data_IF_887897742412
#
_entry.id   IF_887897742412
#
_cell.length_a   1.000
_cell.length_b   1.000
_cell.length_c   1.000
_cell.angle_alpha   90.00
_cell.angle_beta   90.00
_cell.angle_gamma   90.00
#
_symmetry.space_group_name_H-M   'P 1'
#
loop_
_entity.id
_entity.type
_entity.pdbx_description
1 polymer ?
#
# COMPACT_ATOMS: atom_id res chain seq x y z
N UNK A 1 7.21 -32.67 -3.88
CA UNK A 1 7.47 -32.11 -5.13
C UNK A 1 8.55 -31.24 -5.42
N UNK A 2 9.72 -31.49 -6.43
CA UNK A 2 10.92 -31.05 -6.61
C UNK A 2 10.40 -29.63 -7.55
N UNK A 3 10.79 -28.54 -7.22
CA UNK A 3 10.94 -27.10 -7.39
C UNK A 3 11.71 -26.91 -8.89
N UNK A 4 11.42 -26.81 -9.70
CA UNK A 4 12.06 -27.10 -11.25
C UNK A 4 13.44 -26.05 -11.01
N UNK A 5 14.35 -26.85 -11.41
CA UNK A 5 16.12 -26.31 -11.42
C UNK A 5 15.93 -24.52 -11.76
N UNK A 6 14.94 -24.05 -12.91
CA UNK A 6 14.98 -22.91 -13.73
C UNK A 6 14.98 -21.64 -12.27
N UNK A 7 14.18 -22.40 -11.02
CA UNK A 7 14.31 -21.30 -10.11
C UNK A 7 14.93 -20.64 -8.92
N UNK A 8 16.26 -21.99 -9.17
CA UNK A 8 17.14 -21.99 -8.01
C UNK A 8 17.90 -20.83 -7.71
N UNK A 9 17.98 -19.72 -9.19
CA UNK A 9 19.03 -18.59 -8.90
C UNK A 9 18.08 -17.58 -8.97
N UNK A 10 16.89 -17.41 -8.78
CA UNK A 10 15.98 -16.45 -9.14
C UNK A 10 15.58 -15.96 -7.42
N UNK A 11 16.67 -14.59 -7.47
CA UNK A 11 16.25 -14.02 -6.15
C UNK A 11 15.35 -12.56 -5.92
N UNK A 12 14.16 -12.87 -5.14
CA UNK A 12 13.38 -11.54 -4.40
C UNK A 12 13.44 -10.95 -3.84
N UNK A 13 13.73 -9.39 -3.21
CA UNK A 13 13.14 -8.89 -1.80
C UNK A 13 12.55 -9.65 -0.69
N UNK A 14 13.14 -10.03 0.12
CA UNK A 14 12.00 -10.43 1.85
C UNK A 14 10.78 -9.96 1.30
N UNK A 15 10.66 -8.67 1.20
CA UNK A 15 9.42 -8.03 0.93
C UNK A 15 8.26 -9.01 0.32
N UNK A 16 8.48 -9.27 -0.64
CA UNK A 16 7.83 -10.11 -1.85
C UNK A 16 7.68 -11.16 -1.47
N UNK A 17 8.08 -12.07 -0.67
CA UNK A 17 7.10 -13.19 -0.04
C UNK A 17 6.28 -13.31 0.31
N UNK A 18 6.03 -11.72 1.21
CA UNK A 18 4.70 -12.03 2.41
C UNK A 18 3.38 -11.54 1.09
N UNK A 19 2.01 -12.17 1.25
CA UNK A 19 0.91 -11.88 0.54
C UNK A 19 0.58 -10.39 0.92
N UNK A 20 0.85 -10.09 2.29
CA UNK A 20 0.35 -8.56 2.73
C UNK A 20 1.04 -7.59 2.14
N UNK A 21 2.61 -7.57 1.86
CA UNK A 21 3.06 -6.90 0.82
C UNK A 21 2.83 -7.17 -0.56
N UNK A 22 2.36 -7.96 -1.17
CA UNK A 22 1.77 -8.27 -2.62
C UNK A 22 0.08 -7.47 -2.71
N UNK A 23 -0.07 -7.75 -1.77
CA UNK A 23 -1.76 -6.54 -1.62
C UNK A 23 -1.31 -5.29 -1.22
N UNK A 24 -0.30 -4.89 -0.81
CA UNK A 24 -0.31 -3.26 -0.47
C UNK A 24 0.24 -2.64 -1.79
N UNK A 25 0.95 -3.76 -2.60
CA UNK A 25 1.75 -3.16 -4.03
C UNK A 25 0.34 -2.84 -4.78
N UNK A 26 -0.72 -3.44 -4.80
CA UNK A 26 -1.71 -3.49 -5.79
C UNK A 26 -2.66 -2.35 -4.93
N UNK A 27 -3.03 -2.17 -3.61
CA UNK A 27 -3.00 -0.94 -3.05
C UNK A 27 -3.12 0.24 -3.60
N UNK A 28 -1.13 0.35 -3.73
CA UNK A 28 -0.69 1.81 -4.39
C UNK A 28 -0.76 1.65 -5.34
N UNK A 29 -0.94 0.43 -6.57
CA UNK A 29 -1.63 0.85 -7.47
C UNK A 29 -3.09 1.63 -7.71
N UNK A 30 -4.07 1.09 -6.83
CA UNK A 30 -5.65 1.35 -7.05
C UNK A 30 -5.27 3.27 -6.40
N UNK A 31 -4.34 3.49 -5.44
CA UNK A 31 -4.44 5.04 -5.31
C UNK A 31 -3.98 5.75 -6.65
N UNK A 32 -2.86 5.08 -7.05
CA UNK A 32 -2.50 6.06 -8.61
C UNK A 32 -3.51 5.92 -9.55
N UNK A 33 -4.26 5.19 -9.69
CA UNK A 33 -5.36 5.09 -10.88
C UNK A 33 -6.53 5.95 -10.03
N UNK A 34 -6.83 6.27 -8.84
CA UNK A 34 -7.60 7.21 -8.28
C UNK A 34 -7.07 8.41 -8.50
N UNK A 35 -6.29 8.84 -8.26
CA UNK A 35 -4.91 10.41 -8.38
C UNK A 35 -4.98 10.67 -9.84
N UNK A 36 -4.63 9.56 -10.59
CA UNK A 36 -4.64 9.81 -12.83
C UNK A 36 -6.22 10.13 -12.88
N UNK A 37 -7.37 9.34 -12.26
CA UNK A 37 -8.43 9.90 -12.47
C UNK A 37 -9.08 11.07 -12.27
N UNK A 38 -8.80 11.11 -10.71
CA UNK A 38 -8.97 12.71 -10.29
C UNK A 38 -8.65 13.90 -11.07
N UNK A 39 -7.51 13.45 -11.88
CA UNK A 39 -6.40 14.40 -12.59
C UNK A 39 -7.04 14.63 -13.75
N UNK A 40 -7.49 13.77 -14.40
CA UNK A 40 -8.29 13.31 -15.83
C UNK A 40 -9.25 14.71 -16.28
N UNK A 41 -8.81 15.11 -17.62
CA UNK A 41 -10.75 16.03 -17.74
C UNK A 41 -11.88 15.49 -18.16
N UNK A 42 -11.57 13.54 -18.10
CA UNK A 42 -12.83 13.09 -18.28
C UNK A 42 -13.19 11.91 -17.01
N UNK A 43 -13.42 12.60 -15.96
CA UNK A 43 -13.98 12.03 -14.73
C UNK A 43 -15.37 11.77 -14.50
N UNK A 44 -15.86 10.37 -14.87
CA UNK A 44 -17.17 10.32 -14.82
C UNK A 44 -17.63 9.96 -13.03
N UNK A 45 -18.44 11.00 -12.76
CA UNK A 45 -18.77 11.10 -11.33
C UNK A 45 -19.44 9.23 -10.49
N UNK A 46 -18.72 8.53 -11.07
CA UNK A 46 -19.14 7.05 -10.57
C UNK A 46 -18.05 6.06 -10.34
N UNK A 47 -17.02 6.19 -11.13
CA UNK A 47 -16.02 5.05 -11.09
C UNK A 47 -15.13 5.30 -10.08
N UNK A 48 -14.44 6.63 -9.57
CA UNK A 48 -13.88 6.68 -8.42
C UNK A 48 -14.69 5.68 -7.19
N UNK A 49 -15.70 5.70 -7.54
CA UNK A 49 -16.48 5.17 -5.72
C UNK A 49 -15.68 3.17 -6.03
N UNK A 50 -15.65 2.70 -7.40
CA UNK A 50 -15.63 1.41 -7.55
C UNK A 50 -14.20 1.49 -7.33
N UNK A 51 -13.00 2.47 -7.72
CA UNK A 51 -11.31 2.06 -7.16
C UNK A 51 -11.17 2.79 -6.02
N UNK A 52 -11.89 3.51 -4.90
CA UNK A 52 -11.84 3.78 -3.83
C UNK A 52 -12.67 2.48 -3.02
N UNK A 53 -13.58 1.52 -3.17
CA UNK A 53 -13.84 0.52 -2.84
C UNK A 53 -12.89 -0.48 -2.47
N UNK A 54 -12.47 -0.43 -3.97
CA UNK A 54 -11.43 -1.60 -4.06
C UNK A 54 -10.05 -1.33 -3.34
N UNK A 55 -9.32 -0.18 -3.49
CA UNK A 55 -8.06 0.23 -2.74
C UNK A 55 -8.21 -0.05 -1.67
N UNK A 56 -9.41 0.33 -0.74
CA UNK A 56 -9.59 0.46 0.93
C UNK A 56 -9.41 -0.97 1.18
N UNK A 57 -10.57 -1.88 0.53
CA UNK A 57 -10.49 -3.02 0.84
C UNK A 57 -9.45 -3.97 0.68
N UNK A 58 -8.05 -3.89 -0.82
CA UNK A 58 -7.26 -3.89 -1.10
C UNK A 58 -6.06 -3.92 0.26
N UNK A 59 -6.07 -2.69 0.56
CA UNK A 59 -5.17 -1.90 1.80
C UNK A 59 -5.47 -3.09 3.17
N UNK A 60 -6.97 -2.72 3.22
CA UNK A 60 -7.30 -3.49 4.70
C UNK A 60 -6.67 -5.30 4.60
N UNK A 61 -6.91 -5.68 3.12
CA UNK A 61 -6.49 -7.16 3.35
C UNK A 61 -5.26 -7.70 3.52
N UNK A 62 -4.31 -6.25 2.86
CA UNK A 62 -2.73 -6.46 3.19
C UNK A 62 -2.87 -6.62 4.52
N UNK A 63 -3.22 -6.15 5.61
CA UNK A 63 -3.32 -5.98 6.89
C UNK A 63 -3.86 -7.32 7.27
N UNK A 64 -5.36 -7.99 7.16
CA UNK A 64 -5.76 -8.91 7.51
C UNK A 64 -4.95 -10.12 6.66
N UNK A 65 -3.98 -10.18 6.11
CA UNK A 65 -3.25 -11.16 5.20
C UNK A 65 -2.41 -11.27 5.89
N UNK A 66 -1.53 -10.85 7.56
CA UNK A 66 -0.92 -11.25 8.66
C UNK A 66 -0.93 -12.48 9.50
N UNK A 67 -2.81 -12.71 9.26
CA UNK A 67 -2.97 -14.36 9.58
C UNK A 67 -2.83 -15.27 8.99
N UNK A 68 -2.59 -15.57 7.46
CA UNK A 68 -2.00 -15.67 6.28
C UNK A 68 -0.51 -15.91 6.12
N UNK A 69 0.16 -15.40 6.62
CA UNK A 69 1.49 -15.15 6.12
C UNK A 69 2.32 -15.47 7.56
N UNK A 70 1.87 -15.44 8.60
CA UNK A 70 2.49 -16.14 10.05
C UNK A 70 2.31 -17.68 10.00
N UNK A 71 1.38 -18.34 8.62
CA UNK A 71 0.86 -19.78 8.40
C UNK A 71 1.89 -20.55 7.27
N UNK A 72 2.57 -19.17 6.63
CA UNK A 72 3.44 -19.51 5.60
C UNK A 72 4.15 -20.25 6.08
N UNK A 73 5.38 -21.37 4.57
CA UNK A 73 6.27 -21.72 4.55
C UNK A 73 7.77 -20.88 5.16
N UNK A 74 7.87 -19.55 5.42
CA UNK A 74 8.91 -18.50 5.68
C UNK A 74 9.28 -18.92 6.87
N UNK A 75 10.38 -18.29 7.56
CA UNK A 75 11.33 -18.97 8.58
C UNK A 75 10.42 -18.04 9.77
N UNK A 76 10.45 -19.23 10.84
CA UNK A 76 10.05 -18.89 12.00
C UNK A 76 10.09 -17.49 12.78
N UNK A 77 11.21 -16.93 12.49
CA UNK A 77 11.54 -15.64 13.27
C UNK A 77 10.46 -14.83 12.59
N UNK A 78 10.33 -14.31 10.98
CA UNK A 78 9.28 -13.31 10.61
C UNK A 78 8.23 -13.88 10.73
N UNK A 79 7.78 -14.99 10.60
CA UNK A 79 5.82 -15.88 10.79
C UNK A 79 6.04 -15.09 12.29
N UNK A 80 6.97 -15.10 13.46
CA UNK A 80 6.49 -14.88 14.69
C UNK A 80 6.89 -13.34 14.98
N UNK A 81 7.43 -12.82 14.18
CA UNK A 81 7.34 -11.11 14.26
C UNK A 81 5.86 -10.38 13.67
N UNK A 82 5.57 -11.03 12.27
CA UNK A 82 4.09 -11.20 11.97
C UNK A 82 3.02 -10.84 12.79
N UNK A 83 3.04 -12.18 13.48
CA UNK A 83 2.06 -13.22 14.54
C UNK A 83 1.98 -11.81 15.81
N UNK A 84 3.13 -11.24 16.36
CA UNK A 84 2.93 -10.47 17.23
C UNK A 84 2.89 -8.84 16.46
N UNK A 85 2.79 -8.26 15.46
CA UNK A 85 2.44 -7.29 14.69
C UNK A 85 0.77 -7.23 14.70
N UNK A 86 0.38 -8.42 14.35
CA UNK A 86 -1.06 -8.69 14.08
C UNK A 86 -1.54 -8.28 15.36
N UNK A 87 -1.25 -9.25 16.55
CA UNK A 87 -2.18 -9.06 17.87
C UNK A 87 -1.62 -7.59 18.20
N UNK A 88 -0.77 -7.06 17.87
CA UNK A 88 -0.73 -5.51 18.28
C UNK A 88 -1.72 -4.89 17.95
N UNK A 89 -1.96 -4.58 16.36
CA UNK A 89 -3.05 -4.23 16.15
C UNK A 89 -4.42 -4.15 16.52
N UNK A 90 -4.62 -5.88 16.34
CA UNK A 90 -6.25 -6.69 17.39
C UNK A 90 -5.76 -5.57 18.68
N UNK A 91 -5.27 -5.30 19.52
CA UNK A 91 -5.22 -5.11 20.96
C UNK A 91 -5.36 -3.58 21.20
N UNK A 92 -4.34 -3.00 20.16
CA UNK A 92 -4.34 -1.07 20.54
C UNK A 92 -5.23 -0.69 19.37
N UNK A 93 -5.98 -1.16 19.18
CA UNK A 93 -7.14 -0.36 18.29
C UNK A 93 -7.23 1.45 17.92
N UNK A 94 -7.24 2.03 19.15
CA UNK A 94 -7.14 3.27 18.77
C UNK A 94 -6.07 4.00 18.80
N UNK A 95 -4.41 3.01 18.65
CA UNK A 95 -3.47 3.83 18.41
C UNK A 95 -3.66 3.33 16.66
N UNK A 96 -4.15 2.71 16.30
CA UNK A 96 -4.24 1.77 14.92
C UNK A 96 -5.59 2.27 14.23
N UNK A 97 -5.91 3.92 14.49
CA UNK A 97 -7.20 4.34 14.13
C UNK A 97 -7.38 4.61 12.25
N UNK A 98 -6.14 4.42 11.32
CA UNK A 98 -5.87 4.38 10.58
C UNK A 98 -6.76 2.82 9.97
N UNK A 99 -6.09 1.90 10.75
CA UNK A 99 -6.77 0.89 9.92
C UNK A 99 -8.03 0.53 10.58
N UNK A 100 -8.46 0.40 11.83
CA UNK A 100 -10.12 0.11 12.41
C UNK A 100 -11.00 1.60 11.80
N UNK A 101 -10.65 3.17 12.25
CA UNK A 101 -11.47 3.66 11.60
C UNK A 101 -11.77 4.04 10.52
N UNK A 102 -10.42 3.98 9.50
CA UNK A 102 -10.83 4.46 8.59
C UNK A 102 -10.49 2.88 7.37
N UNK A 103 -9.71 2.21 7.23
CA UNK A 103 -9.75 1.17 6.33
C UNK A 103 -10.81 0.04 6.30
N UNK A 104 -11.33 0.09 7.91
CA UNK A 104 -11.91 -1.46 8.16
C UNK A 104 -13.60 -0.46 7.98
N UNK A 105 -13.67 0.36 8.75
CA UNK A 105 -15.00 0.83 8.68
C UNK A 105 -15.33 0.84 7.25
N UNK A 106 -14.88 1.77 6.24
CA UNK A 106 -15.06 1.84 5.08
C UNK A 106 -15.70 0.58 4.33
N UNK A 107 -14.89 -0.06 4.22
CA UNK A 107 -15.46 -1.55 3.64
C UNK A 107 -17.07 -1.71 4.59
N UNK A 108 -16.94 -1.86 5.92
CA UNK A 108 -18.10 -2.23 6.61
C UNK A 108 -19.21 -1.47 6.41
N UNK A 109 -18.66 -0.40 6.39
CA UNK A 109 -19.75 1.35 5.87
C UNK A 109 -20.58 0.39 4.56
N UNK A 110 -19.77 0.24 3.62
CA UNK A 110 -20.48 -0.39 2.29
C UNK A 110 -20.96 -1.47 1.89
N UNK A 111 -20.65 -2.71 3.20
CA UNK A 111 -20.91 -3.88 2.90
C UNK A 111 -22.61 -3.85 3.70
N UNK A 112 -22.45 -3.24 4.70
CA UNK A 112 -23.65 -2.98 5.23
C UNK A 112 -24.68 -2.05 4.98
N UNK A 113 -24.39 -0.88 4.69
CA UNK A 113 -25.37 0.08 4.67
C UNK A 113 -25.34 0.78 3.26
N UNK A 114 -24.19 0.35 1.99
CA UNK A 114 -23.88 1.27 0.53
C UNK A 114 -23.69 2.64 0.94
N UNK A 115 -22.76 2.84 2.11
CA UNK A 115 -22.50 4.18 2.61
C UNK A 115 -21.15 4.69 2.17
N UNK A 116 -20.58 5.73 1.49
CA UNK A 116 -19.24 5.92 1.32
C UNK A 116 -19.00 7.12 2.41
N UNK A 117 -17.88 6.86 3.24
CA UNK A 117 -17.18 7.80 3.92
C UNK A 117 -16.57 8.99 2.86
N UNK A 118 -16.13 8.81 1.48
CA UNK A 118 -15.73 10.11 0.95
C UNK A 118 -17.23 10.03 0.12
N UNK A 119 -16.50 11.68 -0.45
CA UNK A 119 -17.48 12.24 -1.26
C UNK A 119 -16.93 13.79 -1.66
N UNK A 120 -17.68 13.76 -2.89
CA UNK A 120 -16.96 14.36 -4.22
C UNK A 120 -17.24 16.19 -3.78
N UNK A 121 -16.00 16.93 -3.72
CA UNK A 121 -15.96 18.35 -3.72
C UNK A 121 -15.23 19.04 -4.34
N UNK A 122 -15.22 20.07 -4.84
CA UNK A 122 -14.20 20.87 -5.91
C UNK A 122 -13.78 22.20 -4.85
N UNK A 123 -12.79 21.85 -5.35
CA UNK A 123 -11.09 22.65 -4.62
C UNK A 123 -10.78 24.05 -5.74
N UNK A 124 -11.59 25.42 -4.84
CA UNK A 124 -10.82 26.26 -6.03
C UNK A 124 -9.21 26.39 -5.20
N UNK A 125 -8.10 27.20 -6.27
CA UNK A 125 -7.12 27.67 -5.84
C UNK A 125 -6.80 27.82 -4.50
N UNK A 126 -7.86 29.13 -4.22
CA UNK A 126 -7.56 29.58 -3.15
C UNK A 126 -7.93 28.78 -1.89
N UNK A 127 -8.23 27.25 -2.16
CA UNK A 127 -8.23 26.44 -0.94
C UNK A 127 -9.20 26.39 -0.53
N UNK A 128 -10.85 27.14 -0.87
CA UNK A 128 -11.82 27.05 -0.61
C UNK A 128 -13.03 26.08 -1.19
N UNK A 129 -13.50 25.15 -0.98
CA UNK A 129 -14.51 24.33 -1.15
C UNK A 129 -15.45 24.55 -1.44
N UNK A 130 -16.04 24.16 -2.87
CA UNK A 130 -17.54 24.27 -3.80
C UNK A 130 -18.40 23.19 -3.46
N UNK A 131 -19.71 22.91 -2.81
CA UNK A 131 -20.24 21.61 -2.85
C UNK A 131 -20.73 21.16 -4.22
N UNK A 132 -20.88 20.19 -4.36
CA UNK A 132 -21.21 19.69 -6.01
C UNK A 132 -22.61 20.12 -6.15
N UNK A 133 -22.80 21.30 -7.54
CA UNK A 133 -23.99 22.05 -8.06
C UNK A 133 -24.06 20.73 -9.27
N UNK A 134 -25.23 20.10 -9.37
CA UNK A 134 -25.71 19.04 -10.09
C UNK A 134 -25.82 19.85 -11.12
N UNK A 135 -25.62 20.70 -11.50
CA UNK A 135 -25.62 21.75 -13.20
C UNK A 135 -24.75 21.40 -13.63
N UNK A 136 -25.01 20.37 -14.87
CA UNK A 136 -24.53 19.80 -16.13
C UNK A 136 -23.78 20.67 -16.75
N UNK A 137 -23.98 21.93 -17.01
CA UNK A 137 -23.47 23.26 -17.41
C UNK A 137 -22.13 23.72 -16.45
N UNK A 138 -21.70 23.95 -15.28
CA UNK A 138 -20.55 24.46 -15.06
C UNK A 138 -19.42 23.75 -15.26
N UNK A 139 -19.16 24.60 -16.57
CA UNK A 139 -17.88 24.55 -17.24
C UNK A 139 -16.75 25.44 -16.35
N UNK A 140 -15.75 24.63 -16.56
CA UNK A 140 -14.61 24.79 -15.46
C UNK A 140 -14.09 26.74 -16.00
N UNK A 141 -14.78 27.62 -15.18
CA UNK A 141 -14.42 29.05 -14.90
C UNK A 141 -13.30 29.23 -13.89
N UNK A 142 -13.69 28.70 -13.31
CA UNK A 142 -12.70 29.28 -11.49
C UNK A 142 -11.01 28.34 -11.60
N UNK A 143 -11.30 27.39 -12.13
CA UNK A 143 -9.98 26.50 -12.26
C UNK A 143 -9.65 25.60 -11.07
N UNK A 144 -11.01 25.03 -10.84
CA UNK A 144 -11.63 24.64 -9.66
C UNK A 144 -11.07 22.51 -9.97
N UNK A 145 -10.76 22.49 -9.00
CA UNK A 145 -10.26 20.56 -9.53
C UNK A 145 -11.24 20.04 -8.42
N UNK A 146 -11.55 18.83 -9.00
CA UNK A 146 -12.43 17.51 -8.31
C UNK A 146 -11.57 17.05 -7.19
N UNK A 147 -12.02 16.60 -6.21
CA UNK A 147 -11.45 16.36 -4.87
C UNK A 147 -12.18 15.12 -3.89
N UNK A 148 -11.87 14.14 -3.74
CA UNK A 148 -12.72 13.54 -2.49
C UNK A 148 -12.19 13.63 -1.13
N UNK A 149 -13.25 14.10 -0.26
CA UNK A 149 -13.24 14.94 1.25
C UNK A 149 -14.04 13.71 2.36
N UNK A 150 -13.40 13.39 3.22
CA UNK A 150 -13.63 12.43 4.45
C UNK A 150 -14.65 12.97 4.69
N UNK A 151 -16.41 12.37 5.11
CA UNK A 151 -17.75 12.60 5.42
C UNK A 151 -17.56 12.13 6.85
N UNK A 152 -17.65 13.16 7.96
CA UNK A 152 -17.65 12.51 9.45
C UNK A 152 -16.77 11.65 10.08
N UNK A 153 -16.75 11.07 11.53
CA UNK A 153 -15.66 10.58 12.30
C UNK A 153 -14.34 11.36 11.84
N UNK A 154 -12.98 10.87 12.82
CA UNK A 154 -11.86 11.42 12.97
C UNK A 154 -11.54 11.72 12.23
N UNK A 155 -11.78 11.86 10.94
CA UNK A 155 -11.18 12.19 9.78
C UNK A 155 -11.78 13.03 8.79
N UNK A 156 -13.07 13.76 9.50
CA UNK A 156 -13.51 14.38 8.57
C UNK A 156 -12.88 16.11 8.18
N UNK A 157 -13.47 15.99 6.82
CA UNK A 157 -13.01 17.04 5.94
C UNK A 157 -11.43 16.72 5.83
N UNK A 158 -10.81 15.73 5.94
CA UNK A 158 -9.70 15.47 5.12
C UNK A 158 -9.80 14.91 3.98
N UNK A 159 -8.64 15.13 3.05
CA UNK A 159 -8.21 15.09 1.85
C UNK A 159 -8.44 13.77 1.32
N UNK A 160 -9.49 13.09 1.17
CA UNK A 160 -9.63 11.11 1.16
C UNK A 160 -8.68 10.54 0.71
N UNK A 161 -8.00 11.26 -0.86
CA UNK A 161 -7.13 10.67 -1.49
C UNK A 161 -5.53 10.53 -0.60
N UNK A 162 -5.30 11.52 -0.04
CA UNK A 162 -4.03 11.96 1.07
C UNK A 162 -4.10 11.25 2.01
N UNK A 163 -4.83 10.79 3.04
CA UNK A 163 -5.68 9.74 4.05
C UNK A 163 -5.48 8.40 3.26
N UNK A 164 -5.89 7.81 1.89
CA UNK A 164 -5.52 6.61 1.32
C UNK A 164 -4.08 5.92 1.62
N UNK A 165 -3.16 7.66 0.74
CA UNK A 165 -1.76 7.25 1.06
C UNK A 165 -1.69 6.97 1.95
N UNK A 166 -1.49 7.94 3.25
CA UNK A 166 -1.33 7.86 4.52
C UNK A 166 -1.74 6.48 5.27
N UNK A 167 -2.68 6.02 4.86
CA UNK A 167 -3.44 4.70 4.77
C UNK A 167 -2.20 3.41 4.51
N UNK A 168 -2.05 3.57 3.05
CA UNK A 168 -0.64 2.61 2.18
C UNK A 168 0.92 3.04 3.09
N UNK A 169 0.90 3.94 3.42
CA UNK A 169 2.66 3.88 4.19
C UNK A 169 2.61 3.64 5.19
N UNK A 170 1.04 3.50 6.08
CA UNK A 170 1.33 2.80 7.65
C UNK A 170 0.89 1.51 7.57
N UNK A 171 0.58 0.80 6.31
CA UNK A 171 0.52 -0.71 5.80
C UNK A 171 2.10 -1.20 5.70
N UNK A 172 2.81 -0.34 4.99
CA UNK A 172 3.96 -0.13 4.77
C UNK A 172 4.86 -0.62 5.68
N UNK A 173 4.70 0.58 6.61
CA UNK A 173 5.46 0.59 7.86
C UNK A 173 5.24 -0.79 8.56
N UNK A 174 4.03 -1.28 8.90
CA UNK A 174 3.84 -2.55 9.94
C UNK A 174 4.29 -3.47 9.10
N UNK A 175 4.27 -3.84 7.90
CA UNK A 175 4.78 -4.83 7.21
C UNK A 175 6.61 -4.82 7.73
N UNK A 176 6.99 -3.83 7.20
CA UNK A 176 8.40 -3.41 7.42
C UNK A 176 9.29 -3.64 8.47
N UNK A 177 8.58 -2.97 9.62
CA UNK A 177 8.68 -2.79 11.05
C UNK A 177 8.49 -4.42 11.27
N UNK A 178 7.80 -5.70 11.00
CA UNK A 178 8.25 -7.13 11.24
C UNK A 178 8.92 -7.53 10.87
N UNK A 179 9.52 -7.53 8.92
CA UNK A 179 10.50 -7.94 8.74
C UNK A 179 11.91 -7.29 9.72
N UNK A 180 11.48 -5.94 9.85
CA UNK A 180 13.01 -5.63 10.29
C UNK A 180 13.10 -6.30 11.62
N UNK A 181 11.95 -6.33 12.35
CA UNK A 181 12.40 -7.46 13.85
C UNK A 181 12.95 -8.59 13.81
N UNK A 182 12.65 -9.20 12.77
CA UNK A 182 12.75 -10.47 12.72
C UNK A 182 14.30 -10.58 11.83
N UNK A 183 15.08 -9.34 12.16
CA UNK A 183 16.52 -9.41 11.63
C UNK A 183 16.81 -9.35 9.70
N UNK A 184 15.27 -9.01 9.35
CA UNK A 184 15.55 -8.85 8.23
C UNK A 184 15.57 -7.53 7.57
N UNK A 185 16.04 -6.74 6.43
CA UNK A 185 15.58 -6.03 5.74
C UNK A 185 14.82 -6.28 4.37
N UNK A 186 13.71 -5.64 4.25
CA UNK A 186 12.80 -5.49 3.42
C UNK A 186 13.28 -5.65 2.04
N UNK A 187 14.29 -5.03 1.44
CA UNK A 187 14.94 -5.08 0.32
C UNK A 187 16.06 -5.98 0.04
N UNK A 188 16.40 -6.82 1.27
CA UNK A 188 17.30 -7.91 0.78
C UNK A 188 16.54 -8.76 -0.05
N UNK A 189 17.53 -9.58 -0.67
CA UNK A 189 17.67 -10.49 -1.86
C UNK A 189 17.77 -11.98 -0.97
N UNK A 190 16.59 -12.58 -1.30
CA UNK A 190 16.01 -14.14 -0.93
C UNK A 190 16.21 -15.04 -2.10
N UNK A 191 16.34 -16.28 -2.16
CA UNK A 191 16.44 -17.30 -3.08
C UNK A 191 14.89 -17.80 -2.83
N UNK A 192 14.36 -17.61 -3.86
CA UNK A 192 12.98 -17.82 -4.26
C UNK A 192 12.49 -19.34 -3.86
N UNK A 193 13.37 -20.67 -3.44
CA UNK A 193 13.02 -22.17 -3.19
C UNK A 193 13.35 -21.86 -1.65
N UNK A 194 14.39 -21.42 -1.10
CA UNK A 194 15.01 -21.39 -0.12
C UNK A 194 14.98 -20.74 1.12
N UNK A 195 14.74 -19.12 0.72
CA UNK A 195 15.01 -18.09 1.31
C UNK A 195 15.88 -17.83 2.21
N UNK A 196 17.06 -18.39 1.25
CA UNK A 196 18.48 -18.48 1.62
C UNK A 196 19.54 -16.42 1.18
N UNK A 197 19.64 -16.01 1.51
CA UNK A 197 20.45 -14.72 0.96
C UNK A 197 21.19 -14.83 0.07
N UNK A 198 20.93 -14.23 -1.18
CA UNK A 198 22.45 -14.33 -2.07
C UNK A 198 24.40 -14.90 -1.86
N UNK A 199 24.60 -15.78 -2.79
CA UNK A 199 25.81 -16.20 -2.18
C UNK A 199 26.68 -14.81 -2.84
N UNK A 200 27.16 -14.40 -2.14
CA UNK A 200 28.34 -13.50 -2.41
C UNK A 200 29.11 -14.69 -3.22
N UNK A 201 29.17 -14.43 -4.44
CA UNK A 201 29.98 -14.94 -5.43
C UNK A 201 31.64 -13.61 -5.57
N UNK A 202 32.85 -14.46 -4.86
CA UNK A 202 34.01 -13.67 -4.99
C UNK A 202 34.40 -13.84 -6.29
N UNK A 203 33.93 -12.36 -6.83
CA UNK A 203 34.41 -12.56 -8.68
C UNK A 203 33.27 -11.49 -9.23
N UNK A 204 32.83 -10.74 -9.23
CA UNK A 204 32.59 -9.72 -9.58
C UNK A 204 34.07 -8.99 -10.50
N UNK A 205 34.83 -9.26 -10.74
CA UNK A 205 35.87 -8.89 -11.90
C UNK A 205 35.61 -7.70 -12.59
N UNK A 206 35.13 -6.51 -12.09
CA UNK A 206 34.69 -5.23 -12.17
C UNK A 206 35.61 -4.01 -11.85
N UNK A 207 36.19 -4.56 -10.87
CA UNK A 207 36.94 -3.68 -9.65
C UNK A 207 37.84 -3.17 -9.89
N UNK A 208 38.81 -4.42 -10.73
CA UNK A 208 40.64 -4.12 -11.07
C UNK A 208 41.41 -3.94 -12.11
N UNK A 209 40.16 -3.30 -13.43
CA UNK A 209 40.97 -3.11 -14.31
C UNK A 209 40.66 -1.73 -14.14
N UNK A 210 41.06 -0.98 -13.22
CA UNK A 210 40.91 0.46 -13.10
C UNK A 210 42.38 0.84 -12.54
N UNK A 211 43.40 0.18 -11.99
CA UNK A 211 44.04 0.04 -11.28
C UNK A 211 45.61 -0.45 -11.97
N UNK A 212 45.91 -0.54 -13.35
CA UNK A 212 46.94 -0.53 -14.15
C UNK A 212 47.05 0.03 -15.38
N UNK A 213 46.97 1.30 -15.19
CA UNK A 213 47.38 2.33 -16.39
C UNK A 213 48.36 3.60 -15.70
N UNK A 214 49.21 3.18 -14.57
CA UNK A 214 50.62 4.30 -14.28
C UNK A 214 51.69 3.55 -14.22
N UNK A 215 52.67 2.79 -15.10
CA UNK A 215 53.63 2.79 -15.09
C UNK A 215 54.33 3.38 -15.64
N UNK A 216 55.61 3.87 -15.34
CA UNK A 216 56.84 4.26 -16.24
C UNK A 216 56.74 6.05 -16.12
#
# INVERSE_FOLDING_TARGET
MTVPTKYLNNYLPAKYFLSSYRALSDGRRGIRHLDEQLTSAKFFLHEWKIIWIGTCTILRTAIDLFRADQQSCLPKQIRDEIAAEWNLIRVQQNEHAIFWDFLRKERDNILHQYEWGAYEAWMKPDGTFRAPNLSLLTLDEDGARPILLMKGGPFEGRNSLDLLKEGADWVEARIFSAIRRAGLDPDEERGLVHFRPRPNLPGSILGTILDEDTGS
#
